data_IF_561592266332
#
_entry.id   IF_561592266332
#
_cell.length_a   1.000
_cell.length_b   1.000
_cell.length_c   1.000
_cell.angle_alpha   90.00
_cell.angle_beta   90.00
_cell.angle_gamma   90.00
#
_symmetry.space_group_name_H-M   'P 1'
#
loop_
_entity.id
_entity.type
_entity.pdbx_description
1 polymer ?
#
# COMPACT_ATOMS: atom_id res chain seq x y z
N UNK A 1 5.22 13.13 13.13
CA UNK A 1 4.38 12.25 12.93
C UNK A 1 4.86 11.15 11.52
N UNK A 2 4.94 9.70 11.46
CA UNK A 2 5.34 8.64 10.62
C UNK A 2 3.99 7.83 10.25
N UNK A 3 3.27 8.56 9.98
CA UNK A 3 1.42 7.98 9.03
C UNK A 3 1.47 9.05 8.12
N UNK A 4 1.49 8.69 7.08
CA UNK A 4 1.07 9.08 6.08
C UNK A 4 -0.41 8.30 5.26
N UNK A 5 -1.45 8.76 4.39
CA UNK A 5 -2.96 8.26 4.33
C UNK A 5 -3.58 9.24 2.85
N UNK A 6 -3.61 8.26 2.27
CA UNK A 6 -4.08 8.65 0.99
C UNK A 6 -5.21 7.88 0.59
N UNK A 7 -6.29 8.45 0.03
CA UNK A 7 -7.29 7.85 -0.34
C UNK A 7 -7.53 7.23 -2.37
N UNK A 8 -8.18 6.13 -2.25
CA UNK A 8 -8.30 5.53 -3.77
C UNK A 8 -9.65 4.65 -3.57
N UNK A 9 -9.86 4.06 -4.88
CA UNK A 9 -11.34 2.72 -4.79
C UNK A 9 -10.81 1.82 -5.12
N UNK A 10 -11.22 0.48 -4.74
CA UNK A 10 -11.88 -0.98 -4.63
C UNK A 10 -12.30 -0.56 -6.20
N UNK A 11 -12.73 -1.93 -6.83
CA UNK A 11 -13.02 -2.13 -7.48
C UNK A 11 -14.15 -3.53 -7.37
N UNK A 12 -15.67 -3.51 -7.45
CA UNK A 12 -16.52 -3.86 -7.02
C UNK A 12 -17.53 -4.25 -7.91
N UNK A 13 -17.95 -5.44 -9.02
CA UNK A 13 -18.26 -5.38 -9.94
C UNK A 13 -18.39 -3.97 -10.70
N UNK A 14 -19.17 -3.42 -11.04
CA UNK A 14 -19.66 -1.38 -11.38
C UNK A 14 -19.59 -0.73 -10.13
N UNK A 15 -19.24 -1.12 -8.99
CA UNK A 15 -19.27 -0.14 -7.88
C UNK A 15 -17.26 -0.20 -7.69
N UNK A 16 -17.49 0.87 -7.25
CA UNK A 16 -15.86 2.08 -7.11
C UNK A 16 -16.26 1.77 -5.23
N UNK A 17 -15.95 1.53 -4.32
CA UNK A 17 -15.89 1.28 -2.88
C UNK A 17 -14.72 2.56 -2.27
N UNK A 18 -14.88 3.64 -1.26
CA UNK A 18 -13.99 4.04 -1.02
C UNK A 18 -13.08 3.05 -0.23
N UNK A 19 -11.33 3.58 -0.05
CA UNK A 19 -10.62 3.05 0.37
C UNK A 19 -9.48 3.65 0.40
N UNK A 20 -9.50 3.35 1.87
CA UNK A 20 -7.98 4.70 2.58
C UNK A 20 -6.68 3.76 2.61
N UNK A 21 -5.62 3.96 2.39
CA UNK A 21 -4.30 3.44 2.47
C UNK A 21 -3.66 4.18 3.17
N UNK A 22 -3.21 3.62 4.23
CA UNK A 22 -2.59 4.18 5.74
C UNK A 22 -0.80 3.40 5.77
N UNK A 23 -0.01 3.91 5.33
CA UNK A 23 1.45 4.03 5.46
C UNK A 23 2.06 4.56 7.24
N UNK A 24 2.53 3.49 7.50
CA UNK A 24 3.14 3.89 9.16
C UNK A 24 4.73 3.33 8.86
N UNK A 25 5.20 4.48 9.57
CA UNK A 25 7.15 3.86 9.63
C UNK A 25 6.69 3.36 10.98
N UNK A 26 7.56 2.26 11.43
CA UNK A 26 8.13 2.03 12.62
C UNK A 26 9.49 1.32 12.32
N UNK A 27 9.81 1.26 14.33
CA UNK A 27 11.03 0.94 14.79
C UNK A 27 11.19 -0.49 14.44
N UNK A 28 12.66 -1.48 13.94
CA UNK A 28 12.48 -2.39 14.09
C UNK A 28 13.09 -2.90 12.68
N UNK A 29 13.28 -4.22 12.81
CA UNK A 29 14.16 -4.70 10.98
C UNK A 29 13.47 -3.89 9.90
N UNK A 30 14.13 -3.54 8.58
CA UNK A 30 13.90 -3.12 7.16
C UNK A 30 12.79 -4.26 6.69
N UNK A 31 11.75 -3.90 6.57
CA UNK A 31 10.60 -4.68 5.91
C UNK A 31 9.00 -4.01 5.67
N UNK A 32 8.38 -4.50 4.42
CA UNK A 32 7.27 -4.31 4.41
C UNK A 32 5.91 -4.82 3.73
N UNK A 33 4.87 -4.45 4.93
CA UNK A 33 3.53 -5.51 4.89
C UNK A 33 2.61 -4.79 4.78
N UNK A 34 1.48 -5.20 3.85
CA UNK A 34 0.18 -4.79 3.29
C UNK A 34 -0.61 -5.88 4.00
N UNK A 35 -1.59 -4.98 4.58
CA UNK A 35 -2.77 -5.59 5.19
C UNK A 35 -3.75 -4.97 4.75
N UNK A 36 -5.13 -6.00 5.45
CA UNK A 36 -6.40 -5.22 4.56
C UNK A 36 -7.12 -6.29 3.30
N UNK A 37 -6.53 -7.27 3.66
CA UNK A 37 -7.17 -8.07 2.34
C UNK A 37 -6.51 -7.83 0.86
N UNK A 38 -4.96 -7.90 0.62
CA UNK A 38 -4.37 -7.60 -0.93
C UNK A 38 -4.47 -8.92 -1.42
N UNK A 39 -4.95 -9.12 -2.05
CA UNK A 39 -4.47 -9.92 -3.27
C UNK A 39 -3.29 -9.75 -4.32
N UNK A 40 -3.00 -11.02 -4.75
CA UNK A 40 -1.64 -11.21 -4.98
C UNK A 40 -0.87 -9.77 -5.85
N UNK A 41 -1.79 -9.40 -6.96
CA UNK A 41 -1.67 -8.10 -7.81
C UNK A 41 -0.75 -7.13 -6.87
N UNK A 42 -1.54 -7.00 -5.75
CA UNK A 42 -1.75 -5.88 -4.52
C UNK A 42 -0.11 -6.09 -3.45
N UNK A 43 0.21 -7.21 -3.70
CA UNK A 43 1.18 -7.71 -2.60
C UNK A 43 2.54 -7.47 -3.22
N UNK A 44 1.98 -7.79 -4.50
CA UNK A 44 3.75 -7.17 -5.65
C UNK A 44 4.07 -5.64 -6.02
N UNK A 45 2.89 -4.60 -5.55
CA UNK A 45 2.71 -3.33 -5.15
C UNK A 45 3.92 -3.19 -4.21
N UNK A 46 4.66 -3.75 -3.23
CA UNK A 46 5.38 -3.23 -2.84
C UNK A 46 6.73 -3.28 -3.55
N UNK A 47 6.76 -4.49 -4.85
CA UNK A 47 8.11 -4.46 -4.90
C UNK A 47 8.41 -3.63 -6.66
N UNK A 48 7.13 -3.38 -7.11
CA UNK A 48 7.18 -2.17 -7.73
C UNK A 48 7.04 -0.61 -7.09
N UNK A 49 6.66 -0.43 -6.55
CA UNK A 49 6.31 0.96 -5.64
C UNK A 49 7.96 1.10 -5.26
N UNK A 50 8.69 0.01 -4.76
CA UNK A 50 10.01 -0.06 -4.25
C UNK A 50 11.50 0.21 -5.25
N UNK A 51 10.79 -0.36 -6.55
CA UNK A 51 11.84 0.25 -7.62
C UNK A 51 11.27 1.15 -8.06
N UNK A 52 9.99 2.02 -8.00
CA UNK A 52 9.97 3.15 -8.62
C UNK A 52 10.45 4.25 -7.85
N UNK A 53 10.34 4.08 -6.40
CA UNK A 53 11.26 4.86 -5.40
C UNK A 53 12.29 5.15 -5.43
N UNK A 54 13.35 4.06 -6.09
CA UNK A 54 14.87 4.14 -6.21
C UNK A 54 14.99 4.54 -7.05
N UNK A 55 13.99 4.46 -8.56
CA UNK A 55 14.29 5.06 -9.75
C UNK A 55 13.77 6.47 -9.97
N UNK A 56 13.17 7.05 -9.17
CA UNK A 56 13.13 8.45 -9.36
C UNK A 56 14.16 9.50 -8.55
N UNK A 57 15.29 8.94 -7.55
CA UNK A 57 16.44 9.07 -6.67
C UNK A 57 15.98 9.61 -5.54
N UNK A 58 14.88 8.68 -4.74
CA UNK A 58 14.64 8.70 -3.47
C UNK A 58 14.94 7.71 -2.65
N UNK A 59 15.37 7.68 -1.76
CA UNK A 59 15.49 6.45 -0.56
C UNK A 59 14.36 5.88 -0.27
N UNK A 60 14.33 4.51 0.11
CA UNK A 60 13.16 3.54 0.31
C UNK A 60 13.60 3.51 2.03
N UNK A 61 12.61 3.92 2.80
CA UNK A 61 12.98 3.57 4.26
C UNK A 61 13.65 2.43 4.20
N UNK A 62 14.82 2.65 5.63
CA UNK A 62 15.62 1.41 5.84
C UNK A 62 15.09 1.26 7.73
N UNK A 63 13.04 1.19 7.40
CA UNK A 63 12.39 0.18 8.44
C UNK A 63 10.82 -0.11 8.15
N UNK A 64 10.74 -0.57 9.18
CA UNK A 64 9.62 -1.00 9.41
C UNK A 64 8.59 -0.39 8.45
N UNK A 65 7.77 -1.08 7.94
CA UNK A 65 6.71 -0.44 6.73
C UNK A 65 5.36 -0.95 6.84
N UNK A 66 4.57 -0.24 6.88
CA UNK A 66 2.66 -0.96 7.15
C UNK A 66 2.06 -0.21 6.20
N UNK A 67 1.60 -0.82 5.29
CA UNK A 67 0.10 -0.12 4.24
C UNK A 67 -0.73 -0.86 5.01
N UNK A 68 -1.37 -0.30 5.62
CA UNK A 68 -3.34 -0.53 5.82
C UNK A 68 -4.40 -0.77 4.58
N UNK A 69 -5.24 -1.39 4.28
CA UNK A 69 -5.87 -0.68 3.47
C UNK A 69 -7.57 -1.28 4.05
N UNK A 70 -8.16 -0.11 4.15
CA UNK A 70 -9.60 -0.32 5.12
C UNK A 70 -10.28 0.21 3.83
N UNK A 71 -11.49 -0.42 4.09
CA UNK A 71 -12.16 -1.12 5.07
C UNK A 71 -11.33 -2.92 4.86
N UNK A 72 -11.10 -3.55 5.99
CA UNK A 72 -10.36 -4.61 5.74
C UNK A 72 -11.30 -5.87 5.23
N UNK A 73 -13.02 -5.68 5.31
CA UNK A 73 -13.55 -7.00 4.82
C UNK A 73 -13.59 -6.58 3.22
N UNK A 74 -13.17 -5.86 2.32
CA UNK A 74 -13.61 -5.50 1.02
C UNK A 74 -12.22 -6.59 0.15
N UNK A 75 -12.00 -7.03 -0.77
CA UNK A 75 -10.61 -7.50 -1.03
C UNK A 75 -9.83 -6.38 -2.32
N UNK A 76 -8.88 -6.34 -1.97
CA UNK A 76 -8.09 -5.32 -2.53
C UNK A 76 -7.52 -6.10 -4.06
N UNK A 77 -7.94 -6.10 -5.11
CA UNK A 77 -6.84 -6.52 -6.15
C UNK A 77 -6.92 -5.70 -6.99
N UNK A 78 -5.97 -5.98 -7.94
CA UNK A 78 -4.73 -4.95 -9.00
C UNK A 78 -4.53 -3.79 -8.78
N UNK A 79 -3.62 -3.25 -9.91
CA UNK A 79 -2.55 -2.21 -9.53
C UNK A 79 -2.37 -1.16 -9.13
N UNK A 80 -3.81 -1.23 -9.17
CA UNK A 80 -4.51 0.49 -8.83
C UNK A 80 -4.17 1.41 -7.48
N UNK A 81 -4.02 0.35 -6.32
CA UNK A 81 -3.09 1.04 -5.26
C UNK A 81 -1.74 1.41 -5.46
N UNK A 82 -0.87 1.21 -6.21
CA UNK A 82 0.47 1.43 -6.61
C UNK A 82 0.42 3.09 -6.36
N UNK A 83 -0.20 4.32 -7.24
CA UNK A 83 -0.07 5.47 -6.75
C UNK A 83 -0.31 5.54 -5.44
N UNK A 84 -1.29 5.48 -4.48
CA UNK A 84 -2.27 6.40 -3.19
C UNK A 84 -0.63 5.55 -2.36
#
# INVERSE_FOLDING_TARGET
MSLAVALTRASEGVAAPLVTVEVHLSGGLPGTSIVGLPEAAVREARDRVRVAIQNTQFEYPARRVTVNLAPAELPKDGGRFDLA
#
